data_IF_290020385055
#
_entry.id   IF_290020385055
#
_cell.length_a   1.000
_cell.length_b   1.000
_cell.length_c   1.000
_cell.angle_alpha   90.00
_cell.angle_beta   90.00
_cell.angle_gamma   90.00
#
_symmetry.space_group_name_H-M   'P 1'
#
loop_
_entity.id
_entity.type
_entity.pdbx_description
1 polymer ?
#
# COMPACT_ATOMS: atom_id res chain seq x y z
N UNK A 1 3.31 -9.39 -5.26
CA UNK A 1 4.11 -8.21 -5.52
C UNK A 1 3.68 -7.61 -6.57
N UNK A 2 3.56 -6.08 -6.05
CA UNK A 2 2.30 -5.07 -6.78
C UNK A 2 3.09 -3.60 -6.60
N UNK A 3 3.56 -3.29 -7.56
CA UNK A 3 4.10 -1.95 -8.21
C UNK A 3 3.63 -0.80 -8.35
N UNK A 4 2.82 -0.19 -8.06
CA UNK A 4 1.86 0.98 -8.07
C UNK A 4 0.16 0.47 -8.96
N UNK A 5 -0.07 -0.72 -8.33
CA UNK A 5 -1.39 -1.38 -9.13
C UNK A 5 -2.40 -0.41 -9.18
N UNK A 6 -2.63 1.14 -8.62
CA UNK A 6 -3.72 2.12 -8.99
C UNK A 6 -3.64 2.97 -9.67
N UNK A 7 -1.97 3.08 -10.26
CA UNK A 7 -1.68 3.70 -11.35
C UNK A 7 -2.58 3.61 -12.88
N UNK A 8 -2.84 4.66 -13.48
CA UNK A 8 -3.56 4.65 -14.66
C UNK A 8 -5.41 4.01 -14.31
N UNK A 9 -5.50 3.69 -13.06
CA UNK A 9 -7.02 3.25 -12.64
C UNK A 9 -7.81 4.48 -12.53
N UNK A 10 -9.18 4.66 -13.14
CA UNK A 10 -9.98 5.41 -12.66
C UNK A 10 -10.50 5.28 -11.36
N UNK A 11 -10.84 6.18 -10.38
CA UNK A 11 -11.75 5.81 -8.88
C UNK A 11 -12.35 4.44 -8.69
N UNK A 12 -13.59 4.42 -9.26
CA UNK A 12 -14.39 3.02 -9.25
C UNK A 12 -13.32 1.76 -9.78
N UNK A 13 -12.37 1.52 -10.65
CA UNK A 13 -11.55 0.58 -10.54
C UNK A 13 -10.63 0.39 -9.85
N UNK A 14 -10.23 1.89 -9.25
CA UNK A 14 -9.51 1.78 -8.08
C UNK A 14 -9.33 0.69 -6.59
N UNK A 15 -10.98 1.01 -6.39
CA UNK A 15 -11.35 1.00 -5.10
C UNK A 15 -11.62 -0.57 -5.20
N UNK A 16 -11.86 -1.24 -6.50
CA UNK A 16 -12.60 -2.39 -6.67
C UNK A 16 -11.28 -3.34 -6.81
N UNK A 17 -10.53 -3.03 -7.18
CA UNK A 17 -8.96 -3.52 -6.66
C UNK A 17 -8.37 -3.59 -5.28
N UNK A 18 -8.49 -2.32 -4.71
CA UNK A 18 -7.98 -2.34 -3.55
C UNK A 18 -9.10 -2.99 -2.38
N UNK A 19 -10.33 -3.37 -2.45
CA UNK A 19 -11.08 -4.12 -1.98
C UNK A 19 -10.91 -5.75 -2.47
N UNK A 20 -10.66 -6.01 -3.51
CA UNK A 20 -9.97 -7.40 -3.97
C UNK A 20 -8.39 -7.53 -3.37
N UNK A 21 -8.02 -6.77 -3.06
CA UNK A 21 -6.48 -7.29 -2.43
C UNK A 21 -6.75 -7.15 -0.60
N UNK A 22 -8.09 -6.65 -0.06
CA UNK A 22 -8.35 -6.50 0.93
C UNK A 22 -8.53 -7.92 1.47
N UNK A 23 -9.85 -8.53 0.77
CA UNK A 23 -10.28 -10.11 0.88
C UNK A 23 -9.33 -10.98 0.86
N UNK A 24 -7.99 -10.43 -0.12
CA UNK A 24 -6.91 -11.59 -0.33
C UNK A 24 -6.58 -12.70 0.77
N UNK A 25 -6.73 -13.74 0.74
CA UNK A 25 -6.41 -14.09 2.02
C UNK A 25 -4.73 -15.08 1.89
N UNK A 26 -4.20 -14.38 0.73
CA UNK A 26 -2.50 -14.73 0.82
C UNK A 26 -1.44 -13.70 1.22
N UNK A 27 -0.36 -12.90 1.29
CA UNK A 27 0.09 -12.17 1.69
C UNK A 27 0.66 -11.16 -0.11
N UNK A 28 0.35 -10.33 0.25
CA UNK A 28 0.84 -9.19 -0.85
C UNK A 28 2.08 -8.45 -0.26
N UNK A 29 2.86 -7.94 -1.18
CA UNK A 29 3.56 -6.97 -1.05
C UNK A 29 3.50 -5.80 -2.06
N UNK A 30 3.14 -4.64 -1.49
CA UNK A 30 2.30 -3.67 -2.73
C UNK A 30 3.72 -2.48 -2.28
N UNK A 31 3.75 -1.75 -3.52
CA UNK A 31 4.90 -0.64 -3.83
C UNK A 31 3.62 0.46 -3.90
N UNK A 32 3.77 1.40 -3.57
CA UNK A 32 2.66 2.71 -3.75
C UNK A 32 2.97 3.95 -2.97
N UNK A 33 2.89 5.18 -3.65
CA UNK A 33 2.73 6.16 -3.25
C UNK A 33 1.21 6.89 -3.05
N UNK A 34 0.60 5.95 -3.15
CA UNK A 34 -1.07 6.56 -2.86
C UNK A 34 -1.45 6.10 -1.01
N UNK A 35 -1.78 7.59 -0.45
CA UNK A 35 -2.35 7.48 1.14
C UNK A 35 -3.28 6.89 1.27
N UNK A 36 -3.82 6.78 0.26
CA UNK A 36 -6.00 6.00 0.15
C UNK A 36 -5.63 4.78 0.25
N UNK A 37 -4.79 4.09 -0.88
CA UNK A 37 -4.70 3.09 -0.92
C UNK A 37 -4.41 2.08 0.18
N UNK A 38 -2.66 2.94 0.81
CA UNK A 38 -2.50 2.66 1.98
C UNK A 38 -3.37 2.52 3.51
N UNK A 39 -4.42 3.72 3.55
CA UNK A 39 -4.93 3.58 4.33
C UNK A 39 -6.20 2.23 4.18
N UNK A 40 -6.77 2.02 2.44
CA UNK A 40 -7.51 1.34 2.87
C UNK A 40 -7.42 0.21 2.51
N UNK A 41 -5.88 -0.22 2.49
CA UNK A 41 -5.66 -1.61 2.90
C UNK A 41 -4.81 -1.93 4.15
N UNK A 42 -4.58 -1.19 5.41
CA UNK A 42 -4.40 -1.66 6.64
C UNK A 42 -3.57 -2.16 6.59
N UNK A 43 -2.30 -1.92 6.19
CA UNK A 43 -0.85 -3.19 6.16
C UNK A 43 -0.73 -3.45 7.85
N UNK A 44 -0.04 -4.42 7.67
CA UNK A 44 0.60 -5.01 8.99
C UNK A 44 1.96 -4.38 9.43
N UNK A 45 3.00 -4.53 7.98
CA UNK A 45 4.31 -3.96 8.25
C UNK A 45 4.70 -3.13 6.66
N UNK A 46 5.76 -2.58 7.25
CA UNK A 46 6.50 -1.70 6.70
C UNK A 46 8.01 -2.02 6.21
N UNK A 47 8.40 -2.00 4.75
CA UNK A 47 9.75 -2.02 4.55
C UNK A 47 10.39 -0.79 4.81
N UNK A 48 11.18 -0.54 5.08
CA UNK A 48 12.08 0.81 4.65
C UNK A 48 13.27 0.95 3.82
N UNK A 49 13.38 1.65 2.50
CA UNK A 49 14.43 1.72 1.92
C UNK A 49 15.03 3.02 1.90
N UNK A 50 16.29 2.47 1.34
CA UNK A 50 17.12 1.53 1.17
C UNK A 50 18.09 0.75 2.11
N UNK A 51 17.92 1.21 3.40
CA UNK A 51 18.38 0.06 4.54
C UNK A 51 18.03 -1.11 5.11
N UNK A 52 16.52 -1.54 3.82
CA UNK A 52 16.22 -2.66 4.45
C UNK A 52 15.52 -2.84 5.95
N UNK A 53 15.11 -1.96 6.03
CA UNK A 53 14.35 -2.03 7.66
C UNK A 53 13.16 -2.54 7.73
N UNK A 54 12.88 -3.61 7.85
CA UNK A 54 11.15 -3.98 8.23
C UNK A 54 10.88 -3.40 9.61
N UNK A 55 9.69 -2.87 9.51
CA UNK A 55 8.99 -2.53 10.88
C UNK A 55 7.31 -2.82 11.08
N UNK A 56 6.81 -2.48 12.16
CA UNK A 56 5.14 -2.97 11.83
C UNK A 56 4.62 -1.61 11.29
N UNK A 57 3.31 -1.83 10.45
CA UNK A 57 2.55 -0.47 10.24
C UNK A 57 2.94 0.23 11.39
N UNK A 58 2.91 1.90 11.02
CA UNK A 58 2.24 2.62 12.34
C UNK A 58 1.64 3.98 11.31
N UNK A 59 0.64 4.53 11.71
CA UNK A 59 -0.07 5.79 10.71
C UNK A 59 1.05 6.68 10.72
N UNK A 60 2.08 7.40 11.48
CA UNK A 60 3.24 7.85 11.71
C UNK A 60 4.02 7.55 10.12
N UNK A 61 3.81 6.95 9.56
CA UNK A 61 4.60 6.43 7.88
C UNK A 61 3.61 7.20 6.99
N UNK A 62 2.32 7.12 7.59
CA UNK A 62 1.33 8.18 6.26
C UNK A 62 2.21 9.28 5.72
N UNK A 63 2.95 9.88 6.32
CA UNK A 63 3.82 11.67 5.83
C UNK A 63 4.80 11.03 4.79
N UNK A 64 5.49 9.39 4.92
CA UNK A 64 6.48 9.10 4.26
C UNK A 64 6.00 8.80 2.76
N UNK A 65 4.75 8.01 2.53
CA UNK A 65 4.11 7.89 1.27
C UNK A 65 3.94 8.81 0.60
N UNK A 66 3.34 9.49 0.83
CA UNK A 66 3.42 10.98 -0.28
C UNK A 66 4.72 11.76 -1.08
N UNK A 67 5.53 11.81 0.46
CA UNK A 67 7.04 12.21 0.39
C UNK A 67 8.01 11.66 -0.72
N UNK A 68 7.79 10.63 -1.31
CA UNK A 68 8.41 9.77 -2.57
C UNK A 68 7.66 10.36 -3.74
#
# INVERSE_FOLDING_TARGET
LLDEPTNNLDPASRAEVLAALRDYSGAVVLVTHDEGAVTALEPDRVLLLPDGVEDLWNPDYVDLVSLA
#
